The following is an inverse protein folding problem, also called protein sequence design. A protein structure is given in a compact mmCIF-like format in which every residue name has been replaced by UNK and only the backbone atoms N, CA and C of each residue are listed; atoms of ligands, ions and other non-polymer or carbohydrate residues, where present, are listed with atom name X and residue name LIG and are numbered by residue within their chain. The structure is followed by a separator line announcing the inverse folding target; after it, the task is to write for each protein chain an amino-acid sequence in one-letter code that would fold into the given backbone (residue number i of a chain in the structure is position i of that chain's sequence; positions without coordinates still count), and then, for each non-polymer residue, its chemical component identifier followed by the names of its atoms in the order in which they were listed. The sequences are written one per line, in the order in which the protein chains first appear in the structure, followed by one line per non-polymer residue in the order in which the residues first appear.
data_IF_566593935098
#
_entry.id   IF_566593935098
#
_cell.length_a   1.000
_cell.length_b   1.000
_cell.length_c   1.000
_cell.angle_alpha   90.00
_cell.angle_beta   90.00
_cell.angle_gamma   90.00
#
_symmetry.space_group_name_H-M   'P 1'
#
loop_
_entity.id
_entity.type
_entity.pdbx_description
1 polymer ?
#
# COMPACT_ATOMS: atom_id res chain seq x y z
N UNK A 1 22.04 8.37 -23.82
CA UNK A 1 20.82 7.77 -23.10
C UNK A 1 21.03 7.63 -21.47
N UNK A 2 22.17 7.08 -21.25
CA UNK A 2 22.31 7.34 -19.55
C UNK A 2 22.29 7.97 -18.85
N UNK A 3 23.12 8.93 -19.34
CA UNK A 3 22.91 10.48 -18.64
C UNK A 3 21.26 10.85 -18.24
N UNK A 4 20.62 10.78 -18.96
CA UNK A 4 18.65 11.45 -19.25
C UNK A 4 18.73 9.82 -18.29
N UNK A 5 18.40 9.01 -18.16
CA UNK A 5 17.85 8.42 -17.12
C UNK A 5 18.58 8.98 -15.97
N UNK A 6 19.85 8.70 -15.49
CA UNK A 6 20.44 9.65 -14.06
C UNK A 6 19.88 10.56 -13.81
N UNK A 7 19.65 11.94 -14.62
CA UNK A 7 18.84 12.74 -14.66
C UNK A 7 17.65 12.55 -14.21
N UNK A 8 16.60 12.09 -14.55
CA UNK A 8 15.41 11.84 -14.18
C UNK A 8 15.12 10.57 -12.91
N UNK A 9 16.45 10.29 -12.47
CA UNK A 9 16.17 9.35 -11.18
C UNK A 9 16.65 10.35 -10.09
N UNK A 10 17.50 11.61 -10.32
CA UNK A 10 17.95 12.67 -9.57
C UNK A 10 16.63 13.26 -9.01
N UNK A 11 15.65 13.22 -10.06
CA UNK A 11 14.74 14.13 -9.38
C UNK A 11 13.32 13.52 -9.55
N UNK A 12 13.18 11.95 -9.28
CA UNK A 12 12.27 11.28 -8.85
C UNK A 12 11.69 11.52 -7.22
N UNK A 13 10.23 11.60 -7.01
CA UNK A 13 10.20 11.57 -6.28
C UNK A 13 10.01 10.28 -5.38
N UNK A 14 9.74 10.10 -3.63
CA UNK A 14 9.37 9.04 -3.23
C UNK A 14 8.31 8.07 -3.76
N UNK A 15 7.27 8.87 -4.25
CA UNK A 15 6.37 8.14 -4.72
C UNK A 15 6.63 7.61 -6.55
N UNK A 16 7.28 7.99 -6.79
CA UNK A 16 8.04 7.89 -8.07
C UNK A 16 8.98 6.55 -8.19
N UNK A 17 9.91 6.30 -7.21
CA UNK A 17 10.61 5.21 -6.81
C UNK A 17 9.84 3.83 -6.54
N UNK A 18 8.78 4.06 -5.84
CA UNK A 18 7.96 2.80 -5.49
C UNK A 18 7.48 2.35 -6.54
N UNK A 19 7.14 3.07 -7.79
CA UNK A 19 6.64 2.45 -9.47
C UNK A 19 7.59 1.23 -9.90
N UNK A 20 8.64 1.05 -9.42
CA UNK A 20 9.64 -0.23 -9.40
C UNK A 20 10.20 -0.55 -8.05
N UNK A 21 9.62 -0.65 -7.06
CA UNK A 21 10.62 -0.98 -5.74
C UNK A 21 11.64 -2.16 -5.86
N UNK A 22 12.07 -2.47 -7.12
CA UNK A 22 13.25 -3.44 -6.92
C UNK A 22 14.27 -2.68 -7.11
N UNK A 23 13.85 -1.34 -7.57
CA UNK A 23 14.83 -0.40 -7.65
C UNK A 23 15.25 0.49 -6.40
N UNK A 24 14.38 0.41 -5.53
CA UNK A 24 14.12 1.17 -4.07
C UNK A 24 14.98 0.65 -3.01
N UNK A 25 16.31 1.49 -2.62
CA UNK A 25 16.88 0.40 -1.41
C UNK A 25 16.12 0.27 -0.49
N UNK A 26 16.73 -1.58 0.70
CA UNK A 26 16.00 -1.85 1.59
C UNK A 26 15.57 -0.91 2.73
N UNK A 27 16.75 0.29 2.85
CA UNK A 27 16.81 1.12 4.35
C UNK A 27 15.69 2.32 3.83
N UNK A 28 15.50 2.46 2.87
CA UNK A 28 14.39 3.26 1.77
C UNK A 28 12.88 2.49 2.14
N UNK A 29 12.84 1.60 1.47
CA UNK A 29 11.67 0.49 1.52
C UNK A 29 11.35 0.94 3.51
N UNK A 30 12.29 0.20 4.03
CA UNK A 30 11.78 -0.11 5.70
C UNK A 30 11.32 1.04 6.41
N UNK A 31 12.16 2.16 5.75
CA UNK A 31 12.40 3.34 6.49
C UNK A 31 10.43 4.27 5.58
N UNK A 32 9.83 3.95 4.63
CA UNK A 32 8.56 4.41 4.01
C UNK A 32 7.54 3.27 4.94
N UNK A 33 8.09 1.75 4.77
CA UNK A 33 6.22 1.18 4.92
C UNK A 33 6.36 -0.19 6.44
N UNK A 34 7.75 0.22 6.97
CA UNK A 34 8.00 -0.33 8.18
C UNK A 34 8.67 -2.15 8.05
N UNK A 35 8.12 -2.70 6.81
CA UNK A 35 8.80 -3.47 6.52
C UNK A 35 10.46 -4.24 5.59
N UNK A 36 10.20 -5.09 5.88
CA UNK A 36 12.05 -5.40 4.96
C UNK A 36 11.11 -5.75 3.59
N UNK A 37 12.31 -5.45 2.40
CA UNK A 37 11.82 -5.80 1.38
C UNK A 37 11.23 -7.29 1.11
N UNK A 38 11.58 -8.18 1.39
CA UNK A 38 11.04 -9.43 1.64
C UNK A 38 9.75 -9.74 1.53
N UNK A 39 9.18 -9.07 3.00
CA UNK A 39 7.59 -9.15 3.67
C UNK A 39 7.40 -7.61 3.03
N UNK A 40 7.49 -6.91 1.93
CA UNK A 40 7.31 -6.18 1.40
C UNK A 40 6.72 -6.52 0.51
N UNK A 41 7.56 -7.62 -0.93
CA UNK A 41 7.01 -7.77 -1.29
C UNK A 41 5.86 -9.40 -1.55
N UNK A 42 6.17 -9.84 -0.28
CA UNK A 42 5.07 -11.15 0.00
C UNK A 42 3.77 -10.51 0.18
N UNK A 43 3.47 -9.05 0.62
CA UNK A 43 2.39 -8.56 0.86
C UNK A 43 2.02 -7.84 -0.39
N UNK A 44 2.58 -7.57 -1.33
CA UNK A 44 2.34 -7.22 -2.96
C UNK A 44 1.88 -7.91 -3.34
N UNK A 45 2.74 -9.46 -3.12
CA UNK A 45 2.15 -10.46 -3.99
C UNK A 45 1.10 -10.73 -3.67
N UNK A 46 0.31 -11.08 -2.28
CA UNK A 46 -0.65 -11.41 -2.04
C UNK A 46 -2.34 -10.54 -2.70
N UNK A 47 -1.72 -9.50 -2.86
CA UNK A 47 -2.91 -8.30 -3.20
C UNK A 47 -3.18 -8.61 -4.95
N UNK A 48 -4.23 -9.55 -5.37
CA UNK A 48 -4.35 -9.91 -6.28
C UNK A 48 -5.53 -9.55 -7.30
N UNK A 49 -6.78 -9.11 -6.36
CA UNK A 49 -7.73 -8.13 -7.25
C UNK A 49 -7.41 -7.28 -7.29
N UNK A 50 -6.49 -6.42 -6.42
CA UNK A 50 -5.89 -5.01 -6.71
C UNK A 50 -5.05 -5.08 -7.97
N UNK A 51 -5.53 -3.98 -8.97
CA UNK A 51 -4.78 -3.78 -10.46
C UNK A 51 -3.29 -2.63 -10.49
N UNK A 52 -2.87 -2.46 -11.33
CA UNK A 52 -2.37 -1.37 -11.68
C UNK A 52 -3.41 -0.23 -12.50
N UNK A 53 -2.64 0.91 -12.42
CA UNK A 53 -3.81 2.20 -13.23
C UNK A 53 -2.71 2.84 -14.15
N UNK A 54 -3.12 3.79 -15.21
CA UNK A 54 -2.30 4.46 -15.67
C UNK A 54 -1.26 5.92 -14.80
N UNK A 55 -2.31 5.76 -13.88
CA UNK A 55 -1.55 6.83 -12.82
C UNK A 55 -0.85 6.37 -11.53
N UNK A 56 -0.73 5.15 -11.41
CA UNK A 56 -0.15 4.69 -10.03
C UNK A 56 -0.17 3.10 -10.40
N UNK A 57 0.73 2.12 -9.93
CA UNK A 57 0.67 0.50 -9.12
C UNK A 57 0.41 0.27 -8.12
N UNK A 58 0.25 -0.89 -7.85
CA UNK A 58 0.34 -1.68 -6.88
C UNK A 58 1.09 -0.95 -5.95
N UNK A 59 2.56 -1.35 -6.31
CA UNK A 59 3.44 -0.61 -4.95
C UNK A 59 3.59 0.48 -4.17
N UNK A 60 3.06 1.34 -5.52
CA UNK A 60 2.90 2.67 -4.68
C UNK A 60 1.80 2.84 -3.99
N UNK A 61 0.70 2.76 -4.21
CA UNK A 61 -0.89 2.57 -3.33
C UNK A 61 -0.42 1.44 -1.76
N UNK A 62 -0.16 0.55 -2.01
CA UNK A 62 0.64 0.20 -0.64
C UNK A 62 2.11 0.47 0.06
N UNK A 63 3.01 1.04 -0.68
CA UNK A 63 3.66 1.92 0.68
C UNK A 63 3.20 2.95 0.78
N UNK A 64 2.58 3.67 -0.07
CA UNK A 64 1.42 4.90 0.96
C UNK A 64 0.79 4.46 2.01
N UNK A 65 -0.14 3.09 1.75
CA UNK A 65 -1.33 2.90 2.66
C UNK A 65 -0.70 2.01 3.91
N UNK A 66 1.33 1.83 3.73
CA UNK A 66 1.87 1.29 4.69
C UNK A 66 2.65 2.57 6.11
N UNK A 67 2.73 3.52 5.15
CA UNK A 67 3.38 4.84 5.62
C UNK A 67 2.17 5.66 6.33
N UNK A 68 1.28 5.53 5.64
CA UNK A 68 0.22 6.32 6.76
C UNK A 68 -0.04 5.23 7.69
N UNK A 69 -0.58 3.85 8.02
CA UNK A 69 -0.67 2.95 8.87
C UNK A 69 0.61 3.13 10.46
N UNK A 70 1.95 3.47 9.75
CA UNK A 70 3.09 3.89 10.49
C UNK A 70 3.09 4.85 10.78
N UNK A 71 2.39 6.06 10.36
CA UNK A 71 2.66 7.77 11.27
C UNK A 71 1.33 7.59 11.58
N UNK A 72 0.42 7.53 11.06
CA UNK A 72 -0.79 7.87 11.71
C UNK A 72 -1.24 9.21 11.21
N UNK A 73 -0.30 9.89 10.24
CA UNK A 73 -0.65 11.33 10.11
C UNK A 73 -1.78 11.24 8.76
N UNK A 74 -2.41 12.60 8.48
CA UNK A 74 -3.10 12.93 8.04
C UNK A 74 -3.34 13.00 6.54
N UNK A 75 -4.06 13.10 5.40
CA UNK A 75 -3.87 12.52 4.10
C UNK A 75 -2.81 13.72 3.82
N UNK A 76 -3.19 15.20 3.57
CA UNK A 76 -2.63 16.00 3.40
C UNK A 76 -0.76 16.54 3.64
N UNK A 77 -0.79 15.86 5.12
CA UNK A 77 1.22 15.64 5.37
C UNK A 77 1.44 14.19 4.58
N UNK A 78 0.83 13.09 3.77
CA UNK A 78 1.07 12.31 3.93
C UNK A 78 1.02 12.61 1.96
N UNK A 79 0.26 13.41 1.32
CA UNK A 79 0.35 13.99 0.12
C UNK A 79 1.31 14.84 -0.48
N UNK A 80 1.89 15.09 0.91
CA UNK A 80 2.67 16.33 0.88
C UNK A 80 4.10 15.39 0.51
N UNK A 81 4.12 14.68 1.77
CA UNK A 81 5.38 13.68 1.57
C UNK A 81 6.23 12.92 0.38
N UNK A 82 4.38 12.36 -0.15
CA UNK A 82 4.86 11.62 -1.05
C UNK A 82 4.85 12.37 -2.53
N UNK A 83 4.75 13.79 -2.42
CA UNK A 83 5.27 14.57 -3.41
C UNK A 83 3.30 14.01 -4.35
N UNK A 84 2.22 13.93 -4.10
CA UNK A 84 1.12 14.24 -4.67
C UNK A 84 0.28 15.58 -4.74
N UNK A 85 -0.32 15.72 -5.38
CA UNK A 85 -1.31 16.89 -5.73
C UNK A 85 -2.09 17.08 -4.54
N UNK A 86 -3.11 16.25 -4.21
CA UNK A 86 -3.97 16.10 -3.52
C UNK A 86 -4.51 15.00 -2.77
N UNK A 87 -4.80 15.37 -1.57
CA UNK A 87 -5.46 13.99 -0.12
C UNK A 87 -6.01 13.05 -0.79
N UNK A 88 -7.54 13.06 -1.94
CA UNK A 88 -7.78 12.08 -2.13
C UNK A 88 -7.60 11.15 -2.95
N UNK A 89 -6.62 11.43 -3.68
CA UNK A 89 -5.38 10.16 -3.68
C UNK A 89 -5.08 9.40 -2.96
N UNK A 90 -4.60 10.16 -1.58
CA UNK A 90 -4.11 9.11 -0.31
C UNK A 90 -5.65 8.32 0.28
N UNK A 91 -6.56 8.96 0.02
CA UNK A 91 -7.83 8.42 0.70
C UNK A 91 -8.54 6.99 -0.05
N UNK A 92 -8.15 7.40 -1.96
CA UNK A 92 -8.53 6.55 -2.92
C UNK A 92 -7.16 4.80 -2.76
N UNK A 93 -6.31 5.64 -2.63
CA UNK A 93 -5.16 4.02 -2.44
C UNK A 93 -5.42 3.45 -1.07
N UNK A 94 -5.77 4.32 -0.10
CA UNK A 94 -5.81 3.41 1.46
C UNK A 94 -7.18 2.42 1.23
N UNK A 95 -8.53 3.37 0.57
CA UNK A 95 -9.67 2.24 0.58
C UNK A 95 -9.04 1.13 -0.33
N UNK A 96 -8.59 1.41 -1.30
CA UNK A 96 -8.39 0.39 -2.76
C UNK A 96 -6.99 -0.89 -2.24
N UNK A 97 -6.64 -0.82 -0.77
CA UNK A 97 -5.16 -1.24 -0.50
C UNK A 97 -6.01 -2.27 0.89
N UNK A 98 -7.48 -1.66 1.45
CA UNK A 98 -8.10 -1.87 2.44
C UNK A 98 -8.95 -3.25 1.70
N UNK A 99 -9.38 -3.01 0.59
CA UNK A 99 -10.54 -3.89 -0.03
C UNK A 99 -9.18 -4.97 -0.76
N UNK A 100 -8.68 -4.77 -1.15
CA UNK A 100 -7.94 -5.74 -1.93
C UNK A 100 -7.01 -6.81 -0.19
N UNK A 101 -6.72 -6.38 0.94
CA UNK A 101 -6.33 -6.75 1.99
C UNK A 101 -7.33 -7.56 2.45
N UNK A 102 -8.64 -7.23 2.42
CA UNK A 102 -9.82 -7.38 3.37
C UNK A 102 -10.10 -9.17 1.85
N UNK A 103 -10.19 -9.07 0.65
CA UNK A 103 -10.27 -10.09 -0.34
C UNK A 103 -9.61 -10.61 -0.43
N UNK A 104 -8.27 -10.92 -0.39
CA UNK A 104 -6.77 -11.29 -0.98
C UNK A 104 -6.40 -12.07 0.32
N UNK A 105 -5.91 -11.47 1.12
CA UNK A 105 -4.85 -11.39 2.56
C UNK A 105 -5.36 -12.34 3.71
N UNK A 106 -6.69 -11.48 4.17
CA UNK A 106 -7.21 -11.78 5.66
C UNK A 106 -7.75 -13.24 5.26
N UNK A 107 -8.56 -14.11 4.12
CA UNK A 107 -9.31 -15.05 5.29
C UNK A 107 -8.16 -16.21 4.46
N UNK A 108 -7.00 -16.09 4.07
CA UNK A 108 -5.51 -17.20 3.96
C UNK A 108 -4.90 -17.04 5.23
N UNK A 109 -4.76 -15.80 5.92
CA UNK A 109 -3.33 -15.33 6.78
C UNK A 109 -3.96 -15.29 8.24
N UNK A 110 -5.12 -14.81 8.25
CA UNK A 110 -5.37 -14.51 9.73
C UNK A 110 -5.75 -15.40 10.74
N UNK A 111 -6.09 -17.15 9.83
CA UNK A 111 -6.81 -17.81 10.47
C UNK A 111 -8.42 -17.67 10.76
N UNK A 112 -9.16 -16.78 9.71
CA UNK A 112 -10.84 -16.24 10.01
C UNK A 112 -11.14 -16.78 9.00
N UNK A 113 -10.84 -18.66 8.45
CA UNK A 113 -11.36 -19.37 7.37
C UNK A 113 -12.53 -19.86 7.85
N UNK A 114 -13.71 -19.08 8.23
CA UNK A 114 -15.06 -20.15 8.53
C UNK A 114 -15.98 -19.15 8.53
N UNK A 115 -15.96 -17.58 8.70
CA UNK A 115 -16.96 -16.67 8.73
C UNK A 115 -16.97 -15.04 8.12
N UNK A 116 -17.86 -14.91 7.15
CA UNK A 116 -17.68 -13.82 6.68
C UNK A 116 -18.07 -12.28 7.98
N UNK A 117 -17.80 -11.05 7.67
CA UNK A 117 -18.49 -10.55 8.17
C UNK A 117 -19.87 -10.15 8.31
N UNK A 118 -20.56 -10.54 8.12
CA UNK A 118 -22.14 -10.55 7.61
C UNK A 118 -22.31 -11.82 8.36
N UNK A 119 -21.71 -13.06 8.39
CA UNK A 119 -21.85 -14.46 9.22
C UNK A 119 -21.04 -14.27 10.50
N UNK A 120 -20.26 -13.31 10.92
CA UNK A 120 -19.66 -13.03 12.26
C UNK A 120 -20.93 -11.78 12.98
N UNK A 121 -21.06 -10.94 12.22
CA UNK A 121 -22.98 -10.28 12.65
C UNK A 121 -23.70 -11.45 12.74
N UNK A 122 -24.61 -11.48 13.12
CA UNK A 122 -25.84 -12.59 12.82
C UNK A 122 -25.59 -13.09 14.59
N UNK A 123 -24.13 -14.31 14.21
CA UNK A 123 -23.98 -15.17 14.79
C UNK A 123 -23.03 -14.14 16.35
N UNK A 124 -22.05 -13.36 16.19
CA UNK A 124 -21.88 -12.53 17.80
C UNK A 124 -22.76 -11.38 18.03
N UNK A 125 -24.20 -11.13 16.90
CA UNK A 125 -25.31 -10.04 17.62
C UNK A 125 -25.94 -10.62 17.69
N UNK A 126 -26.55 -12.19 17.89
CA UNK A 126 -27.38 -12.46 18.81
C UNK A 126 -26.89 -12.83 20.15
N UNK A 127 -27.65 -12.08 20.58
CA UNK A 127 -27.79 -12.06 22.52
C UNK A 127 -26.09 -11.61 23.43
N UNK A 128 -26.47 -10.06 24.00
CA UNK A 128 -26.98 -10.11 25.14
C UNK A 128 -28.67 -9.71 25.71
#
# INVERSE_FOLDING_TARGET
MLQKLRAKSKNQTLFDQFRDYRLVDEKTIKNTTGLSQEHFLDLLSSLRSMRDSINRTKSQALAVFLFWLKTCLDQLTIASYFSLENRISISHMCQQVRDALTEDFVPYNLGLSLMGRDDWVKQNSEIA
#
